data_IF_595918580379
#
_entry.id   IF_595918580379
#
_cell.length_a   1.000
_cell.length_b   1.000
_cell.length_c   1.000
_cell.angle_alpha   90.00
_cell.angle_beta   90.00
_cell.angle_gamma   90.00
#
_symmetry.space_group_name_H-M   'P 1'
#
loop_
_entity.id
_entity.type
_entity.pdbx_description
1 polymer ?
#
# COMPACT_ATOMS: atom_id res chain seq x y z
N UNK A 1 11.31 8.18 8.39
CA UNK A 1 10.35 8.86 7.32
C UNK A 1 8.62 8.33 7.79
N UNK A 2 7.81 8.58 7.82
CA UNK A 2 6.68 8.01 7.39
C UNK A 2 5.95 8.62 6.12
N UNK A 3 5.62 7.66 5.52
CA UNK A 3 4.83 7.61 4.26
C UNK A 3 3.69 8.73 4.01
N UNK A 4 3.78 9.14 2.96
CA UNK A 4 2.45 10.52 3.38
C UNK A 4 1.97 9.68 1.65
N UNK A 5 0.51 10.54 1.38
CA UNK A 5 -0.12 10.07 0.06
C UNK A 5 0.50 10.68 -0.75
N UNK A 6 1.59 11.22 -0.87
CA UNK A 6 2.28 11.36 -2.47
C UNK A 6 3.13 10.54 -3.09
N UNK A 7 3.87 9.15 -1.91
CA UNK A 7 4.34 8.47 -1.68
C UNK A 7 3.98 7.30 -2.50
N UNK A 8 2.11 7.03 -2.38
CA UNK A 8 1.86 6.41 -2.81
C UNK A 8 1.52 6.17 -4.23
N UNK A 9 2.05 5.46 -5.47
CA UNK A 9 2.04 5.45 -6.83
C UNK A 9 1.38 4.24 -7.34
N UNK A 10 1.08 4.26 -8.05
CA UNK A 10 0.28 3.18 -8.73
C UNK A 10 1.17 2.51 -9.89
N UNK A 11 1.31 0.91 -9.69
CA UNK A 11 1.82 0.22 -10.20
C UNK A 11 3.48 -0.30 -9.56
N UNK A 12 3.12 0.48 -8.29
CA UNK A 12 4.26 0.11 -7.31
C UNK A 12 4.30 -0.78 -6.11
N UNK A 13 4.61 -1.27 -5.86
CA UNK A 13 5.05 -2.92 -4.83
C UNK A 13 5.21 -1.85 -3.10
N UNK A 14 4.24 -2.49 -2.44
CA UNK A 14 4.54 -2.13 -1.08
C UNK A 14 4.71 -3.19 -0.37
N UNK A 15 5.16 -3.33 0.80
CA UNK A 15 4.98 -4.13 2.02
C UNK A 15 4.51 -4.02 3.13
N UNK A 16 3.91 -4.69 4.19
CA UNK A 16 3.13 -4.39 5.15
C UNK A 16 4.16 -4.35 6.11
N UNK A 17 4.04 -3.62 6.95
CA UNK A 17 5.30 -3.17 7.86
C UNK A 17 4.02 -4.19 9.24
N UNK A 18 3.71 -4.89 9.06
CA UNK A 18 3.26 -5.48 10.60
C UNK A 18 2.96 -7.08 9.81
N UNK A 19 4.33 -7.76 10.82
CA UNK A 19 4.84 -8.82 9.96
C UNK A 19 3.42 -9.95 10.24
N UNK A 20 2.52 -10.03 11.14
CA UNK A 20 1.64 -10.60 11.42
C UNK A 20 0.49 -10.87 10.05
N UNK A 21 0.44 -9.41 9.73
CA UNK A 21 -0.48 -9.15 8.95
C UNK A 21 -0.41 -9.74 7.01
N UNK A 22 1.21 -9.89 6.82
CA UNK A 22 2.36 -10.14 6.38
C UNK A 22 1.46 -9.89 4.91
N UNK A 23 2.34 -9.41 3.53
CA UNK A 23 2.19 -9.64 2.25
C UNK A 23 2.47 -8.01 1.63
N UNK A 24 3.38 -8.66 0.21
CA UNK A 24 3.77 -7.51 -0.38
C UNK A 24 1.96 -7.54 -1.61
N UNK A 25 1.79 -6.21 -1.76
CA UNK A 25 0.57 -5.38 -2.62
C UNK A 25 1.10 -4.79 -3.57
N UNK A 26 0.87 -4.46 -4.80
CA UNK A 26 1.28 -3.74 -6.05
C UNK A 26 -0.40 -2.78 -5.90
N UNK A 27 0.31 -1.56 -6.07
CA UNK A 27 -1.41 -0.66 -6.13
C UNK A 27 -1.41 -0.22 -7.32
N UNK A 28 -2.65 -0.68 -7.44
CA UNK A 28 -3.32 -0.66 -8.86
C UNK A 28 -3.84 0.57 -9.44
N UNK A 29 -5.11 0.78 -8.43
CA UNK A 29 -5.46 2.29 -8.95
C UNK A 29 -5.83 2.82 -7.81
N UNK A 30 -5.79 4.68 -7.40
CA UNK A 30 -6.11 5.37 -6.54
C UNK A 30 -7.61 6.05 -7.01
N UNK A 31 -8.50 6.06 -6.07
CA UNK A 31 -9.81 6.90 -6.44
C UNK A 31 -10.30 7.47 -5.33
N UNK A 32 -9.55 8.78 -5.18
CA UNK A 32 -9.78 9.96 -4.10
C UNK A 32 -8.85 9.53 -3.32
N UNK A 33 -9.53 8.82 -1.60
CA UNK A 33 -9.07 8.21 -0.93
C UNK A 33 -9.30 6.74 -1.29
N UNK A 34 -9.43 6.13 -1.46
CA UNK A 34 -9.17 4.76 -1.68
C UNK A 34 -8.57 3.70 -2.46
N UNK A 35 -7.62 2.65 -2.27
CA UNK A 35 -6.74 2.28 -2.73
C UNK A 35 -6.68 0.91 -2.87
N UNK A 36 -6.76 0.75 -4.41
CA UNK A 36 -7.01 -0.70 -4.60
C UNK A 36 -5.56 -1.45 -4.92
N UNK A 37 -5.45 -3.04 -4.56
CA UNK A 37 -4.06 -3.59 -4.61
C UNK A 37 -3.70 -4.82 -4.94
N UNK A 38 -3.55 -5.23 -5.61
CA UNK A 38 -3.45 -7.21 -6.30
C UNK A 38 -1.91 -7.33 -5.12
N UNK A 39 -1.70 -8.61 -4.82
CA UNK A 39 -0.34 -9.40 -4.09
C UNK A 39 -0.99 -10.75 -3.50
N UNK A 40 -0.22 -10.59 -2.76
CA UNK A 40 -0.43 -11.39 -1.43
C UNK A 40 -1.78 -11.06 -0.26
N UNK A 41 -2.04 -10.00 -0.56
CA UNK A 41 -3.61 -10.21 -0.26
C UNK A 41 -4.33 -9.12 -1.76
N UNK A 42 -5.48 -9.97 -2.17
CA UNK A 42 -6.13 -8.69 -2.90
C UNK A 42 -6.91 -7.72 -2.26
N UNK A 43 -7.57 -6.83 -2.49
CA UNK A 43 -8.19 -5.80 -1.84
C UNK A 43 -8.41 -4.18 -1.98
N UNK A 44 -8.39 -3.54 -1.05
CA UNK A 44 -8.71 -2.24 -0.81
C UNK A 44 -8.54 -1.53 0.22
N UNK A 45 -7.59 -0.37 0.56
CA UNK A 45 -7.75 0.13 2.05
C UNK A 45 -8.20 1.75 1.89
N UNK A 46 -8.27 2.36 2.72
CA UNK A 46 -8.04 3.78 2.70
C UNK A 46 -6.63 4.19 2.75
N UNK A 47 -6.61 5.67 2.04
CA UNK A 47 -5.25 6.32 2.32
C UNK A 47 -4.59 6.26 3.39
N UNK A 48 -5.24 6.40 4.38
CA UNK A 48 -4.51 6.76 5.57
C UNK A 48 -3.93 5.75 6.71
N UNK A 49 -4.93 4.16 5.89
CA UNK A 49 -4.17 3.34 6.87
C UNK A 49 -3.10 2.52 5.94
N UNK A 50 -3.36 2.84 4.59
CA UNK A 50 -2.22 2.40 3.61
C UNK A 50 -0.87 2.70 4.22
N UNK A 51 -0.55 4.26 4.13
CA UNK A 51 0.28 4.76 4.61
C UNK A 51 0.88 4.57 6.09
N UNK A 52 -0.10 3.72 6.46
CA UNK A 52 0.13 3.63 8.26
C UNK A 52 0.90 2.45 8.00
N UNK A 53 1.00 0.95 7.68
CA UNK A 53 0.23 0.08 7.44
C UNK A 53 1.18 -0.43 6.39
N UNK A 54 1.56 0.20 5.27
CA UNK A 54 2.40 -0.44 4.29
C UNK A 54 3.51 0.84 4.31
N UNK A 55 4.90 0.33 3.88
CA UNK A 55 6.15 1.22 2.97
C UNK A 55 6.55 0.37 1.70
N UNK A 56 6.86 1.23 1.05
CA UNK A 56 7.47 1.26 -0.50
C UNK A 56 8.44 0.12 -0.53
N UNK A 57 8.96 -1.58 -1.37
CA UNK A 57 9.48 -1.91 -1.27
C UNK A 57 10.65 -1.32 -1.93
N UNK A 58 12.11 -1.45 -1.44
CA UNK A 58 13.27 -1.13 -1.98
C UNK A 58 13.67 -2.06 -3.22
N UNK A 59 13.69 -1.06 -4.49
CA UNK A 59 14.47 -1.83 -5.27
C UNK A 59 15.42 -1.08 -5.54
#
# INVERSE_FOLDING_TARGET
>A
MAMTQADVVVDRTYECIDPELGGEVTVRSISGVHIYFDGDADGFALMDNFIGSYKPVRN
#
